data_IF_548317945407
#
_entry.id   IF_548317945407
#
_cell.length_a   1.000
_cell.length_b   1.000
_cell.length_c   1.000
_cell.angle_alpha   90.00
_cell.angle_beta   90.00
_cell.angle_gamma   90.00
#
_symmetry.space_group_name_H-M   'P 1'
#
loop_
_entity.id
_entity.type
_entity.pdbx_description
1 polymer ?
#
# COMPACT_ATOMS: atom_id res chain seq x y z
N UNK A 1 61.39 -9.37 10.65
CA UNK A 1 60.29 -9.27 9.57
C UNK A 1 59.21 -9.69 9.78
N UNK A 2 58.04 -9.37 11.33
CA UNK A 2 56.73 -9.78 11.65
C UNK A 2 56.68 -8.61 12.37
N UNK A 3 55.93 -7.31 12.09
CA UNK A 3 54.69 -6.68 12.08
C UNK A 3 54.37 -5.55 11.63
N UNK A 4 53.15 -6.15 10.89
CA UNK A 4 52.42 -5.36 9.62
C UNK A 4 51.34 -6.31 9.46
N UNK A 5 50.19 -6.54 10.37
CA UNK A 5 49.23 -7.03 9.75
C UNK A 5 47.85 -7.40 11.37
N UNK A 6 47.96 -6.15 11.90
CA UNK A 6 46.94 -6.01 13.26
C UNK A 6 46.22 -4.66 13.45
N UNK A 7 46.48 -3.74 11.82
CA UNK A 7 45.79 -2.41 12.15
C UNK A 7 44.42 -2.40 11.01
N UNK A 8 44.49 -3.80 9.97
CA UNK A 8 43.27 -3.57 9.44
C UNK A 8 41.48 -4.07 9.44
N UNK A 9 41.36 -4.57 10.94
CA UNK A 9 40.21 -5.05 11.18
C UNK A 9 39.00 -4.58 11.83
N UNK A 10 39.83 -2.98 12.51
CA UNK A 10 39.71 -1.88 13.65
C UNK A 10 38.32 -1.22 12.81
N UNK A 11 38.72 -1.01 11.63
CA UNK A 11 37.64 0.06 10.42
C UNK A 11 36.40 -0.42 9.94
N UNK A 12 36.80 -1.38 10.22
CA UNK A 12 35.13 -1.88 9.42
C UNK A 12 33.47 -2.04 10.14
N UNK A 13 34.48 -1.88 11.85
CA UNK A 13 33.06 -2.27 12.89
C UNK A 13 32.72 -0.56 13.12
N UNK A 14 33.57 0.13 12.68
CA UNK A 14 33.20 1.99 13.32
C UNK A 14 32.02 2.54 12.23
N UNK A 15 32.54 2.06 10.90
CA UNK A 15 31.33 2.41 10.05
C UNK A 15 30.15 1.78 9.64
N UNK A 16 29.87 0.81 10.35
CA UNK A 16 28.42 -0.20 10.24
C UNK A 16 27.64 0.56 11.72
N UNK A 17 28.07 1.26 12.76
CA UNK A 17 27.83 1.70 13.78
C UNK A 17 27.24 3.07 13.51
N UNK A 18 27.78 3.73 12.59
CA UNK A 18 27.43 5.30 12.40
C UNK A 18 26.44 5.26 11.99
N UNK A 19 25.89 4.55 11.19
CA UNK A 19 24.97 4.73 9.44
C UNK A 19 23.65 4.10 10.20
N UNK A 20 24.18 3.24 11.61
CA UNK A 20 22.83 2.34 12.45
C UNK A 20 22.28 3.49 13.85
N UNK A 21 23.44 4.50 13.92
CA UNK A 21 23.15 5.28 15.18
C UNK A 21 22.67 6.39 14.11
N UNK A 22 22.53 6.84 12.94
CA UNK A 22 22.02 8.01 11.89
C UNK A 22 20.10 7.47 11.67
N UNK A 23 20.75 6.47 11.00
CA UNK A 23 18.99 6.12 11.00
C UNK A 23 17.86 5.88 12.16
N UNK A 24 18.43 5.76 12.64
CA UNK A 24 17.99 5.52 14.29
C UNK A 24 17.20 7.31 14.76
N UNK A 25 18.15 7.97 14.94
CA UNK A 25 18.18 9.24 14.96
C UNK A 25 17.00 9.99 14.38
N UNK A 26 17.13 9.36 13.00
CA UNK A 26 16.18 9.99 11.63
C UNK A 26 14.65 9.34 12.06
N UNK A 27 14.82 8.20 11.96
CA UNK A 27 13.39 7.89 13.08
C UNK A 27 12.76 8.43 13.76
N UNK A 28 13.33 8.53 15.20
CA UNK A 28 13.10 9.73 16.33
C UNK A 28 12.75 10.77 15.88
N UNK A 29 13.16 11.47 14.86
CA UNK A 29 13.22 12.58 14.82
C UNK A 29 11.81 12.83 13.99
N UNK A 30 11.47 12.15 13.10
CA UNK A 30 10.24 11.31 12.25
C UNK A 30 9.09 11.12 13.63
N UNK A 31 9.27 10.46 14.54
CA UNK A 31 8.45 10.21 15.58
C UNK A 31 7.68 11.18 16.26
N UNK A 32 9.07 12.20 16.47
CA UNK A 32 8.50 13.30 17.01
C UNK A 32 7.42 14.49 16.51
N UNK A 33 8.09 14.62 14.95
CA UNK A 33 7.06 15.12 14.30
C UNK A 33 5.86 15.12 14.06
N UNK A 34 5.65 13.62 13.67
CA UNK A 34 4.38 13.12 13.92
C UNK A 34 3.68 12.86 15.17
N UNK A 35 4.15 12.82 16.23
CA UNK A 35 3.45 13.30 17.35
C UNK A 35 3.06 14.66 17.72
N UNK A 36 3.60 15.67 16.88
CA UNK A 36 3.58 17.02 17.15
C UNK A 36 2.03 17.61 15.94
N UNK A 37 2.17 16.50 14.90
CA UNK A 37 1.16 16.66 13.89
C UNK A 37 -0.05 16.36 14.41
N UNK A 38 0.07 15.52 15.01
CA UNK A 38 -1.12 14.68 15.66
C UNK A 38 -2.51 13.76 14.94
N UNK A 39 -2.28 14.12 14.14
CA UNK A 39 -3.15 13.41 12.88
C UNK A 39 -2.25 12.53 11.77
N UNK A 40 -3.07 11.63 10.94
CA UNK A 40 -2.95 11.18 9.82
C UNK A 40 -4.02 11.14 8.70
N UNK A 41 -4.48 11.51 7.63
CA UNK A 41 -5.48 11.69 7.01
C UNK A 41 -5.44 10.88 5.52
N UNK A 42 -6.48 9.81 5.55
CA UNK A 42 -6.33 8.68 4.26
C UNK A 42 -7.23 8.79 3.42
N UNK A 43 -7.40 8.12 2.55
CA UNK A 43 -8.36 8.03 1.13
C UNK A 43 -8.20 6.32 1.15
N UNK A 44 -9.63 5.71 0.79
CA UNK A 44 -9.71 4.42 0.81
C UNK A 44 -9.23 3.39 1.50
N UNK A 45 -9.10 3.98 2.75
CA UNK A 45 -8.59 3.06 3.59
C UNK A 45 -9.35 2.95 5.25
N UNK A 46 -10.65 3.13 4.72
CA UNK A 46 -11.35 2.75 6.11
C UNK A 46 -11.25 1.49 6.85
N UNK A 47 -11.87 1.63 8.02
CA UNK A 47 -11.62 0.63 9.10
C UNK A 47 -12.07 -0.50 8.96
N UNK A 48 -13.12 -1.13 7.84
CA UNK A 48 -13.76 -2.06 7.93
C UNK A 48 -13.23 -2.72 6.23
N UNK A 49 -11.85 -2.40 5.92
CA UNK A 49 -11.22 -2.75 4.75
C UNK A 49 -9.73 -3.15 5.33
N UNK A 50 -9.12 -4.35 4.79
CA UNK A 50 -7.42 -4.87 4.87
C UNK A 50 -7.23 -4.68 6.39
N UNK A 51 -8.07 -4.69 7.06
CA UNK A 51 -7.32 -4.54 8.79
C UNK A 51 -6.96 -2.78 9.17
N UNK A 52 -7.27 -2.07 8.46
CA UNK A 52 -7.02 -0.97 9.23
C UNK A 52 -7.31 -0.45 9.99
N UNK A 53 -8.54 -0.71 10.48
CA UNK A 53 -8.76 -0.44 11.92
C UNK A 53 -7.45 -0.23 13.02
N UNK A 54 -7.20 -2.00 12.98
CA UNK A 54 -6.01 -1.95 13.80
C UNK A 54 -4.54 -1.42 13.79
N UNK A 55 -4.24 -1.52 12.19
CA UNK A 55 -2.99 -0.18 12.03
C UNK A 55 -3.20 1.07 12.52
N UNK A 56 -4.55 1.58 12.36
CA UNK A 56 -4.67 2.85 12.81
C UNK A 56 -5.24 3.20 14.26
N UNK A 57 -5.75 2.04 15.19
CA UNK A 57 -5.25 2.23 16.57
C UNK A 57 -4.20 1.45 16.82
N UNK A 58 -3.16 1.61 16.54
CA UNK A 58 -1.74 0.86 16.44
C UNK A 58 -0.99 2.33 16.25
N UNK A 59 -1.42 2.82 15.75
CA UNK A 59 -0.67 4.44 15.10
C UNK A 59 -1.78 5.92 16.45
N UNK A 60 -2.90 5.91 16.78
CA UNK A 60 -2.76 6.54 17.65
C UNK A 60 -2.34 6.05 19.65
N UNK A 61 -2.32 4.94 19.35
CA UNK A 61 -1.99 4.32 21.00
C UNK A 61 -0.17 4.62 20.77
N UNK A 62 0.36 4.30 19.97
CA UNK A 62 1.83 4.24 19.97
C UNK A 62 2.54 6.06 19.84
N UNK A 63 1.58 6.74 19.05
CA UNK A 63 2.34 8.10 18.38
C UNK A 63 1.14 9.25 18.76
N UNK A 64 -0.13 8.56 19.12
CA UNK A 64 -1.01 10.02 19.36
C UNK A 64 -1.46 10.64 18.31
N UNK A 65 -1.73 9.62 16.80
CA UNK A 65 -2.33 10.46 15.62
C UNK A 65 -3.22 9.88 15.36
N UNK A 66 -4.13 10.84 15.46
CA UNK A 66 -5.30 10.65 15.18
C UNK A 66 -5.83 10.35 13.55
N UNK A 67 -6.86 9.32 13.58
CA UNK A 67 -7.00 8.92 11.74
C UNK A 67 -8.48 9.63 11.03
N UNK A 68 -7.82 10.01 10.17
CA UNK A 68 -9.39 10.15 9.31
C UNK A 68 -9.69 9.80 8.16
N UNK A 69 -10.48 8.93 7.67
CA UNK A 69 -10.56 8.53 6.20
C UNK A 69 -11.80 9.42 5.61
N UNK A 70 -11.58 9.17 4.44
CA UNK A 70 -12.48 9.05 2.71
C UNK A 70 -12.56 7.81 1.91
N UNK A 71 -13.55 7.09 2.02
CA UNK A 71 -13.70 6.09 1.11
C UNK A 71 -13.82 6.25 0.20
N UNK A 72 -13.04 6.25 -0.91
CA UNK A 72 -12.74 6.47 -2.35
C UNK A 72 -12.24 5.33 -3.14
N UNK A 73 -13.02 5.30 -4.41
CA UNK A 73 -12.30 4.39 -5.51
C UNK A 73 -11.05 5.01 -5.86
N UNK A 74 -10.20 3.99 -6.54
CA UNK A 74 -8.87 4.32 -6.94
C UNK A 74 -9.05 5.60 -7.94
N UNK A 75 -9.84 5.37 -8.94
CA UNK A 75 -9.74 6.76 -10.12
C UNK A 75 -10.16 8.14 -9.00
N UNK A 76 -11.06 8.30 -7.92
CA UNK A 76 -11.23 9.10 -7.54
C UNK A 76 -10.25 9.59 -6.53
N UNK A 77 -9.55 8.99 -5.98
CA UNK A 77 -8.13 8.79 -5.14
C UNK A 77 -7.07 9.89 -6.42
N UNK A 78 -6.70 9.57 -7.32
CA UNK A 78 -6.07 10.53 -7.90
C UNK A 78 -6.29 11.52 -8.11
N UNK A 79 -7.77 11.23 -8.54
CA UNK A 79 -8.37 12.73 -9.22
C UNK A 79 -8.38 13.66 -8.26
N UNK A 80 -8.62 13.21 -7.10
CA UNK A 80 -8.69 14.29 -5.68
C UNK A 80 -6.71 14.60 -5.27
N UNK A 81 -6.26 14.12 -5.77
CA UNK A 81 -4.35 14.37 -5.41
C UNK A 81 -4.05 15.14 -6.39
N UNK A 82 -4.74 15.04 -7.59
CA UNK A 82 -4.39 16.12 -8.82
C UNK A 82 -4.41 17.17 -9.02
N UNK A 83 -6.15 17.35 -7.95
CA UNK A 83 -6.70 18.52 -7.99
C UNK A 83 -6.39 19.14 -6.72
N UNK A 84 -5.97 18.67 -5.95
CA UNK A 84 -5.70 19.05 -4.54
C UNK A 84 -3.85 19.81 -4.74
N UNK A 85 -2.93 18.98 -5.29
CA UNK A 85 -1.40 18.97 -5.56
C UNK A 85 -1.00 19.44 -3.96
N UNK A 86 -0.54 21.12 -3.74
CA UNK A 86 0.55 21.44 -2.82
C UNK A 86 -0.73 21.71 -1.54
N UNK A 87 -1.95 21.32 -1.93
CA UNK A 87 -2.66 21.61 -0.69
C UNK A 87 -3.42 20.41 -0.74
N UNK A 88 -2.46 19.30 -0.70
CA UNK A 88 -3.06 17.86 -0.04
C UNK A 88 -3.85 17.69 1.25
N UNK A 89 -4.90 17.47 1.65
CA UNK A 89 -5.53 17.01 2.58
C UNK A 89 -6.03 15.57 3.20
N UNK A 90 -5.32 15.01 1.94
CA UNK A 90 -4.80 13.48 2.41
C UNK A 90 -3.52 13.03 2.77
N UNK A 91 -2.70 12.10 3.46
CA UNK A 91 -1.53 12.35 3.69
C UNK A 91 -1.01 10.87 3.02
N UNK A 92 -2.01 9.97 2.58
CA UNK A 92 -1.76 8.87 1.88
C UNK A 92 -2.95 7.88 1.28
N UNK A 93 -2.93 7.28 0.50
CA UNK A 93 -4.38 6.47 -0.13
C UNK A 93 -3.75 5.39 -0.58
N UNK A 94 -4.93 4.64 -0.63
CA UNK A 94 -5.09 2.91 -1.13
C UNK A 94 -5.70 2.93 -2.33
N UNK A 95 -4.61 2.61 -3.25
CA UNK A 95 -5.10 2.21 -4.78
C UNK A 95 -4.89 1.00 -5.44
N UNK A 96 -5.47 0.54 -5.84
CA UNK A 96 -5.24 -0.78 -6.33
C UNK A 96 -3.67 -0.26 -7.26
N UNK A 97 -3.34 -1.53 -7.38
CA UNK A 97 -2.07 -1.89 -8.21
C UNK A 97 -1.92 -1.29 -9.46
N UNK A 98 -2.61 -1.25 -10.35
CA UNK A 98 -2.49 -1.15 -11.45
C UNK A 98 -2.74 0.27 -12.12
N UNK A 99 -3.19 1.24 -10.58
CA UNK A 99 -3.21 2.48 -10.23
C UNK A 99 -1.92 2.94 -10.30
N UNK A 100 -0.45 2.29 -9.27
CA UNK A 100 0.30 3.17 -9.04
C UNK A 100 1.18 3.59 -9.98
N UNK A 101 1.38 3.26 -11.27
CA UNK A 101 1.74 3.45 -12.29
C UNK A 101 1.33 4.72 -12.82
N UNK A 102 0.09 4.70 -13.26
CA UNK A 102 -0.46 5.92 -13.39
C UNK A 102 -0.64 7.28 -12.04
N UNK A 103 -0.51 6.86 -10.91
CA UNK A 103 -0.19 7.75 -9.87
C UNK A 103 1.06 8.87 -10.06
N UNK A 104 2.20 7.98 -10.34
CA UNK A 104 3.66 8.36 -10.72
C UNK A 104 3.63 8.89 -12.36
N UNK A 105 3.01 8.38 -13.22
CA UNK A 105 2.56 10.00 -14.47
C UNK A 105 2.36 10.76 -13.99
N UNK A 106 0.98 10.78 -13.32
CA UNK A 106 0.60 12.18 -13.02
C UNK A 106 1.08 13.08 -12.33
N UNK A 107 2.38 12.50 -11.60
CA UNK A 107 2.96 13.31 -10.88
C UNK A 107 2.22 13.79 -8.85
N UNK A 108 1.25 12.96 -8.69
CA UNK A 108 0.74 12.85 -7.33
C UNK A 108 0.99 11.78 -6.67
N UNK A 109 2.07 11.62 -6.57
CA UNK A 109 2.71 10.31 -5.62
C UNK A 109 4.33 11.10 -5.12
N UNK A 110 4.93 11.25 -4.29
CA UNK A 110 6.11 11.71 -3.66
C UNK A 110 6.98 10.31 -3.62
N UNK A 111 8.13 9.36 -3.69
CA UNK A 111 8.92 8.45 -3.38
C UNK A 111 9.39 8.51 -1.60
N UNK A 112 9.33 7.37 -1.27
CA UNK A 112 9.10 7.33 -0.03
C UNK A 112 9.86 5.73 0.03
N UNK A 113 11.00 5.38 0.89
CA UNK A 113 11.88 4.00 1.45
C UNK A 113 12.26 4.13 2.85
N UNK A 114 10.77 3.53 3.54
CA UNK A 114 11.13 2.98 4.83
C UNK A 114 12.20 2.49 5.46
N UNK A 115 13.39 1.75 6.61
CA UNK A 115 13.70 1.13 6.70
C UNK A 115 13.75 -0.14 6.47
N UNK A 116 12.64 -0.88 5.80
CA UNK A 116 12.67 -2.14 5.71
C UNK A 116 12.12 -2.28 4.18
N UNK A 117 12.78 -1.18 3.48
CA UNK A 117 12.07 -1.20 2.10
C UNK A 117 12.48 -2.28 1.35
N UNK A 118 14.15 -2.87 1.60
CA UNK A 118 14.48 -4.14 0.68
C UNK A 118 13.84 -5.58 1.22
N UNK A 119 13.14 -5.50 2.63
CA UNK A 119 12.33 -6.58 2.82
C UNK A 119 11.41 -6.69 1.67
N UNK A 120 10.32 -5.87 1.21
CA UNK A 120 10.03 -5.66 0.28
C UNK A 120 9.45 -6.56 -1.14
N UNK A 121 9.03 -7.58 -1.52
CA UNK A 121 9.61 -8.00 -2.77
C UNK A 121 9.62 -7.49 -4.25
N UNK A 122 10.87 -7.57 -5.05
CA UNK A 122 10.90 -6.28 -6.08
C UNK A 122 9.24 -6.50 -6.86
N UNK A 123 8.52 -7.12 -7.18
CA UNK A 123 7.02 -7.42 -7.48
C UNK A 123 6.14 -6.69 -7.03
N UNK A 124 6.53 -6.47 -5.63
CA UNK A 124 4.96 -5.92 -4.80
C UNK A 124 5.70 -4.25 -4.44
N UNK A 125 6.42 -3.80 -5.21
CA UNK A 125 6.83 -2.06 -5.08
C UNK A 125 7.54 -1.45 -6.08
N UNK A 126 7.38 -0.68 -6.49
CA UNK A 126 8.73 0.86 -7.35
C UNK A 126 9.19 0.78 -6.88
N UNK A 127 10.47 0.84 -7.82
CA UNK A 127 12.08 0.85 -7.43
C UNK A 127 12.09 1.95 -7.32
N UNK A 128 11.60 2.84 -7.61
CA UNK A 128 11.93 4.68 -7.12
C UNK A 128 11.21 4.97 -5.61
N UNK A 129 10.42 4.18 -5.34
CA UNK A 129 9.75 4.32 -3.82
C UNK A 129 8.34 4.91 -3.81
N UNK A 130 7.73 5.18 -5.43
CA UNK A 130 6.44 5.72 -5.15
C UNK A 130 5.16 4.82 -4.80
N UNK A 131 4.83 3.82 -4.70
CA UNK A 131 4.34 2.87 -3.89
C UNK A 131 4.84 1.57 -3.58
N UNK A 132 4.04 1.16 -2.73
CA UNK A 132 4.17 -0.53 -2.22
C UNK A 132 3.17 -1.56 -1.76
N UNK A 133 2.82 -2.61 -2.03
CA UNK A 133 1.74 -3.59 -2.02
C UNK A 133 1.66 -3.50 -0.38
N UNK A 134 0.32 -3.09 0.00
CA UNK A 134 0.29 -3.12 1.43
C UNK A 134 -0.55 -4.62 1.67
N UNK A 135 -1.27 -5.37 0.96
CA UNK A 135 -1.83 -6.68 0.71
C UNK A 135 -1.85 -6.85 -0.59
N UNK A 136 -2.06 -8.17 -0.62
CA UNK A 136 -3.01 -8.92 -1.76
C UNK A 136 -4.13 -9.48 -1.36
N UNK A 137 -5.06 -9.57 -2.40
CA UNK A 137 -6.49 -10.24 -2.21
C UNK A 137 -6.42 -11.98 -3.06
N UNK A 138 -7.17 -12.64 -2.72
CA UNK A 138 -8.07 -13.89 -3.93
C UNK A 138 -8.93 -13.35 -5.02
N UNK A 139 -9.23 -12.94 -6.10
CA UNK A 139 -10.26 -13.27 -6.89
C UNK A 139 -10.99 -14.47 -6.58
N UNK A 140 -12.53 -14.12 -5.70
CA UNK A 140 -13.46 -15.21 -5.48
C UNK A 140 -14.86 -15.05 -5.89
N UNK A 141 -15.79 -15.83 -6.49
CA UNK A 141 -16.90 -16.28 -6.69
C UNK A 141 -18.04 -15.66 -5.28
N UNK A 142 -19.12 -14.91 -5.69
CA UNK A 142 -19.77 -14.49 -4.12
C UNK A 142 -21.31 -14.91 -4.72
N UNK A 143 -22.00 -15.90 -4.26
CA UNK A 143 -23.01 -16.30 -4.97
C UNK A 143 -24.02 -16.49 -3.93
N UNK A 144 -25.57 -15.47 -4.24
CA UNK A 144 -26.48 -15.98 -3.71
C UNK A 144 -27.18 -17.14 -3.50
N UNK A 145 -27.31 -17.55 -2.64
CA UNK A 145 -27.22 -19.54 -2.64
C UNK A 145 -29.20 -19.41 -2.81
N UNK A 146 -29.92 -18.33 -2.34
CA UNK A 146 -31.41 -18.47 -2.12
C UNK A 146 -31.61 -18.35 -3.84
N UNK A 147 -31.14 -17.08 -5.06
CA UNK A 147 -31.66 -17.25 -6.14
C UNK A 147 -30.56 -18.44 -7.12
N UNK A 148 -29.41 -18.74 -6.59
CA UNK A 148 -28.40 -20.05 -7.36
C UNK A 148 -28.40 -21.16 -6.92
N UNK A 149 -29.19 -22.28 -7.40
CA UNK A 149 -28.93 -23.37 -6.99
C UNK A 149 -27.61 -24.17 -7.08
N UNK A 150 -27.68 -23.96 -8.72
CA UNK A 150 -26.39 -25.07 -9.12
C UNK A 150 -25.27 -23.75 -8.82
N UNK A 151 -24.32 -23.48 -8.05
CA UNK A 151 -23.28 -23.06 -7.63
C UNK A 151 -21.77 -23.56 -8.82
N UNK A 152 -21.35 -22.51 -9.42
CA UNK A 152 -20.45 -22.66 -10.05
C UNK A 152 -18.72 -22.14 -8.86
N UNK A 153 -18.61 -23.97 -9.49
CA UNK A 153 -16.70 -24.17 -8.88
C UNK A 153 -15.98 -23.40 -9.85
N UNK A 154 -15.67 -23.54 -10.94
CA UNK A 154 -14.80 -22.68 -11.82
C UNK A 154 -15.08 -21.74 -12.82
N UNK A 155 -14.54 -20.94 -13.35
CA UNK A 155 -14.68 -19.83 -14.32
C UNK A 155 -15.45 -20.75 -15.38
N UNK A 156 -14.73 -21.61 -16.13
CA UNK A 156 -16.01 -22.65 -17.41
C UNK A 156 -17.70 -22.77 -16.79
N UNK A 157 -17.70 -23.04 -15.30
CA UNK A 157 -18.69 -23.33 -14.98
C UNK A 157 -19.62 -21.68 -15.31
N UNK A 158 -18.71 -21.34 -14.85
CA UNK A 158 -19.67 -19.49 -14.55
C UNK A 158 -19.77 -19.43 -15.92
N UNK A 159 -19.10 -19.43 -17.10
CA UNK A 159 -19.31 -19.25 -18.47
C UNK A 159 -19.72 -19.50 -19.28
N UNK A 160 -19.98 -21.05 -19.24
CA UNK A 160 -21.16 -21.45 -19.63
C UNK A 160 -22.27 -21.65 -19.03
N UNK A 161 -22.84 -21.16 -18.02
CA UNK A 161 -24.21 -21.25 -17.09
C UNK A 161 -24.69 -20.47 -16.78
N UNK A 162 -25.65 -20.17 -17.04
CA UNK A 162 -27.16 -19.13 -17.08
C UNK A 162 -27.01 -18.16 -16.03
N UNK A 163 -26.08 -17.93 -15.73
CA UNK A 163 -26.25 -16.54 -14.50
C UNK A 163 -26.07 -15.82 -14.86
N UNK A 164 -26.56 -14.98 -13.95
CA UNK A 164 -26.30 -12.82 -13.93
C UNK A 164 -25.70 -12.81 -13.00
N UNK A 165 -24.53 -12.47 -13.53
CA UNK A 165 -22.83 -12.27 -13.28
C UNK A 165 -22.73 -10.71 -12.88
N UNK A 166 -22.38 -10.12 -11.84
CA UNK A 166 -22.19 -8.18 -12.01
C UNK A 166 -21.14 -8.35 -11.42
N UNK A 167 -20.47 -6.96 -12.03
CA UNK A 167 -18.56 -6.79 -11.29
C UNK A 167 -18.89 -5.38 -11.23
N UNK A 168 -17.59 -4.75 -10.56
CA UNK A 168 -17.81 -3.50 -10.30
C UNK A 168 -17.23 -2.75 -11.60
N UNK A 169 -17.50 -1.51 -11.89
CA UNK A 169 -16.71 -0.56 -12.99
C UNK A 169 -15.59 -0.68 -13.46
N UNK A 170 -15.30 -0.89 -14.42
CA UNK A 170 -14.17 -1.31 -14.50
C UNK A 170 -13.07 -0.21 -15.24
N UNK A 171 -14.14 1.00 -15.18
CA UNK A 171 -13.25 2.18 -15.10
C UNK A 171 -12.62 3.04 -13.66
N UNK A 172 -13.23 2.54 -12.90
CA UNK A 172 -13.20 3.11 -11.28
C UNK A 172 -12.69 2.35 -10.26
N UNK A 173 -13.01 1.06 -10.86
CA UNK A 173 -12.03 0.23 -9.75
C UNK A 173 -11.14 -0.81 -9.91
N UNK A 174 -9.74 -0.79 -9.53
CA UNK A 174 -9.06 -1.80 -10.11
C UNK A 174 -9.54 -3.70 -10.00
N UNK A 175 -10.28 -3.37 -8.88
CA UNK A 175 -10.80 -5.10 -8.35
C UNK A 175 -11.78 -5.42 -9.36
N UNK A 176 -12.27 -4.49 -10.05
CA UNK A 176 -13.40 -4.84 -11.16
C UNK A 176 -12.71 -5.33 -12.43
N UNK A 177 -11.44 -4.84 -12.88
CA UNK A 177 -10.52 -4.75 -13.83
C UNK A 177 -9.85 -6.24 -13.66
N UNK A 178 -9.02 -6.39 -12.28
CA UNK A 178 -8.99 -8.01 -12.25
C UNK A 178 -9.70 -9.15 -12.21
N UNK A 179 -11.50 -8.52 -11.98
CA UNK A 179 -11.87 -10.14 -11.84
C UNK A 179 -12.39 -9.99 -14.14
N UNK A 180 -12.05 -9.20 -14.46
CA UNK A 180 -11.73 -9.40 -15.62
C UNK A 180 -11.18 -10.07 -16.73
N UNK A 181 -9.85 -9.88 -15.91
CA UNK A 181 -8.10 -10.47 -16.29
C UNK A 181 -8.13 -12.15 -15.70
N UNK A 182 -8.71 -11.68 -14.72
CA UNK A 182 -8.77 -13.49 -14.05
C UNK A 182 -9.58 -14.03 -15.14
N UNK A 183 -11.00 -13.49 -15.51
CA UNK A 183 -12.08 -14.72 -16.01
C UNK A 183 -11.73 -14.72 -17.88
N UNK A 184 -10.26 -14.17 -17.88
CA UNK A 184 -9.85 -13.92 -19.53
C UNK A 184 -8.21 -15.18 -19.76
N UNK A 185 -7.47 -15.39 -18.47
CA UNK A 185 -6.32 -16.14 -18.27
C UNK A 185 -7.00 -17.84 -17.88
#
# INVERSE_FOLDING_TARGET
MKRMLASLLGTAIALGSGLALAAEADLQALEQAARKEGQVNSVGMPDSWANWKDTWKDLESKYGLKHMDTDMSSAQELAKFKAEKDNASADIGDVGAAFGPIAVQQGVSQPYKPSTWEQIPAWAKDQDGHWALAYTGTIAFIVNKQLVKDVPHSWADLLQGKYKVTIGDVSAAAQAVNGVLAAAI
#
